data_IF_713018203021
#
_entry.id   IF_713018203021
#
_cell.length_a   1.000
_cell.length_b   1.000
_cell.length_c   1.000
_cell.angle_alpha   90.00
_cell.angle_beta   90.00
_cell.angle_gamma   90.00
#
_symmetry.space_group_name_H-M   'P 1'
#
loop_
_entity.id
_entity.type
_entity.pdbx_description
1 polymer ?
#
# COMPACT_ATOMS: atom_id res chain seq x y z
N UNK A 1 -11.50 19.10 0.49
CA UNK A 1 -12.57 18.75 1.68
C UNK A 1 -13.95 18.75 1.46
N UNK A 2 -14.70 18.02 1.71
CA UNK A 2 -16.17 17.73 1.51
C UNK A 2 -17.09 17.75 2.54
N UNK A 3 -16.48 17.44 3.72
CA UNK A 3 -17.13 17.71 5.19
C UNK A 3 -16.03 17.40 6.21
N UNK A 4 -16.27 18.10 6.96
CA UNK A 4 -15.87 17.92 8.52
C UNK A 4 -16.45 17.78 9.65
N UNK A 5 -15.97 18.00 11.11
CA UNK A 5 -16.47 18.20 12.63
C UNK A 5 -14.80 18.61 13.22
N UNK A 6 -14.91 19.60 13.46
CA UNK A 6 -13.43 20.04 13.96
C UNK A 6 -14.27 20.24 15.82
N UNK A 7 -15.34 19.66 16.10
CA UNK A 7 -15.45 19.18 17.82
C UNK A 7 -15.18 20.45 18.75
N UNK A 8 -15.19 22.20 17.49
CA UNK A 8 -15.21 23.65 18.06
C UNK A 8 -16.84 24.07 18.84
N UNK A 9 -18.22 23.01 18.26
CA UNK A 9 -19.32 23.45 18.96
C UNK A 9 -19.59 23.21 20.36
N UNK A 10 -20.91 23.76 21.41
CA UNK A 10 -21.27 23.67 22.13
C UNK A 10 -21.69 22.22 22.75
N UNK A 11 -21.86 21.42 21.41
CA UNK A 11 -22.32 20.02 21.72
C UNK A 11 -21.96 19.66 20.66
N UNK A 12 -22.07 18.06 21.14
CA UNK A 12 -21.65 17.26 19.85
C UNK A 12 -22.94 17.52 18.58
N UNK A 13 -22.53 17.18 17.77
CA UNK A 13 -23.75 17.48 16.50
C UNK A 13 -24.22 15.98 16.35
N UNK A 14 -25.32 16.01 16.92
CA UNK A 14 -26.93 15.02 16.96
C UNK A 14 -26.76 14.47 15.61
N UNK A 15 -26.85 15.32 15.03
CA UNK A 15 -27.40 15.19 13.49
C UNK A 15 -26.09 13.85 12.58
N UNK A 16 -24.90 13.95 13.12
CA UNK A 16 -24.02 13.32 12.89
C UNK A 16 -23.91 12.21 13.77
N UNK A 17 -23.62 12.31 15.37
CA UNK A 17 -23.17 11.50 16.16
C UNK A 17 -23.99 10.81 17.17
N UNK A 18 -23.94 9.58 17.76
CA UNK A 18 -24.65 9.03 18.40
C UNK A 18 -23.61 8.59 19.01
N UNK A 19 -23.95 8.74 21.09
CA UNK A 19 -23.52 8.15 21.54
C UNK A 19 -23.38 6.62 21.71
N UNK A 20 -22.81 5.80 21.58
CA UNK A 20 -22.73 3.76 21.98
C UNK A 20 -23.75 3.47 23.29
N UNK A 21 -24.27 2.61 22.83
CA UNK A 21 -25.10 1.71 24.03
C UNK A 21 -24.16 0.72 24.27
N UNK A 22 -24.38 0.12 25.48
CA UNK A 22 -23.74 -1.16 25.47
C UNK A 22 -24.88 -2.35 24.92
N UNK A 23 -23.56 -3.39 24.48
CA UNK A 23 -23.96 -4.02 23.97
C UNK A 23 -23.27 -5.55 24.16
N UNK A 24 -23.44 -7.12 23.79
CA UNK A 24 -22.37 -8.30 24.32
C UNK A 24 -21.51 -8.35 23.57
N UNK A 25 -21.14 -7.25 22.57
CA UNK A 25 -19.97 -7.29 21.72
C UNK A 25 -18.56 -6.90 22.92
N UNK A 26 -17.22 -7.11 22.73
CA UNK A 26 -16.77 -7.15 23.42
C UNK A 26 -16.08 -5.95 23.48
N UNK A 27 -15.96 -4.82 22.31
CA UNK A 27 -15.56 -4.13 22.32
C UNK A 27 -16.94 -2.83 23.27
N UNK A 28 -18.07 -3.41 23.45
CA UNK A 28 -19.19 -2.56 23.90
C UNK A 28 -19.63 -3.10 24.84
N UNK A 29 -19.15 -3.68 25.93
CA UNK A 29 -19.72 -4.29 27.37
C UNK A 29 -19.68 -3.03 28.09
N UNK A 30 -18.62 -2.07 28.37
CA UNK A 30 -18.69 -0.60 29.47
C UNK A 30 -18.73 0.23 28.42
N UNK A 31 -20.00 0.01 27.17
CA UNK A 31 -20.67 1.85 26.84
C UNK A 31 -21.06 2.13 27.82
N UNK A 32 -21.25 3.25 28.15
CA UNK A 32 -22.47 4.40 28.44
C UNK A 32 -22.50 5.56 27.96
N UNK A 33 -23.92 5.64 27.87
CA UNK A 33 -24.11 7.21 27.75
C UNK A 33 -24.09 8.80 28.37
N UNK A 34 -23.72 7.85 29.83
CA UNK A 34 -23.65 8.76 30.93
C UNK A 34 -22.23 10.32 30.29
N UNK A 35 -23.02 11.74 30.62
CA UNK A 35 -22.16 12.59 30.38
C UNK A 35 -20.47 12.90 31.00
N UNK A 36 -20.38 12.08 31.74
CA UNK A 36 -19.08 12.80 32.57
C UNK A 36 -17.96 11.84 31.55
N UNK A 37 -18.59 10.50 30.77
CA UNK A 37 -17.59 9.87 29.98
C UNK A 37 -17.48 10.90 28.30
N UNK A 38 -18.18 11.99 28.24
CA UNK A 38 -18.18 12.83 26.95
C UNK A 38 -17.52 14.14 27.93
N UNK A 39 -16.87 14.98 26.66
CA UNK A 39 -16.55 16.39 26.64
C UNK A 39 -16.43 16.96 25.27
N UNK A 40 -16.28 18.23 25.48
CA UNK A 40 -15.78 18.96 24.09
C UNK A 40 -15.27 19.70 24.61
N UNK A 41 -13.63 19.93 25.13
CA UNK A 41 -12.53 20.80 25.56
C UNK A 41 -11.95 20.65 25.05
N UNK A 42 -11.62 22.11 24.57
CA UNK A 42 -10.51 22.92 23.89
C UNK A 42 -10.22 22.59 22.31
N UNK A 43 -11.70 22.00 21.89
CA UNK A 43 -11.92 21.68 20.60
C UNK A 43 -11.39 20.91 19.97
N UNK A 44 -11.51 19.66 21.25
CA UNK A 44 -11.66 17.97 21.21
C UNK A 44 -12.90 18.05 21.44
N UNK A 45 -13.34 16.34 20.78
CA UNK A 45 -14.20 15.70 21.22
C UNK A 45 -13.24 14.67 22.58
N UNK A 46 -13.82 14.28 23.42
CA UNK A 46 -12.97 13.74 24.97
C UNK A 46 -13.85 12.44 25.29
N UNK A 47 -13.41 11.35 24.76
CA UNK A 47 -13.96 10.06 25.36
C UNK A 47 -13.36 9.48 26.51
N UNK A 48 -14.15 9.08 27.79
CA UNK A 48 -13.55 8.48 28.65
C UNK A 48 -13.29 7.07 28.86
N UNK A 49 -12.83 6.36 29.79
CA UNK A 49 -12.25 5.37 30.37
C UNK A 49 -12.71 5.53 31.31
N UNK A 50 -13.62 5.04 32.66
CA UNK A 50 -13.61 5.49 34.28
C UNK A 50 -13.67 4.52 34.95
N UNK A 51 -13.36 4.26 36.04
CA UNK A 51 -14.11 3.34 37.54
C UNK A 51 -15.80 3.93 37.48
N UNK A 52 -16.35 2.94 37.53
CA UNK A 52 -18.02 3.40 37.71
C UNK A 52 -18.34 3.66 39.05
N UNK A 53 -17.63 4.90 39.71
CA UNK A 53 -17.59 5.07 41.25
C UNK A 53 -19.09 6.79 41.25
N UNK A 54 -19.55 6.99 39.96
CA UNK A 54 -20.50 7.90 39.92
C UNK A 54 -21.68 7.26 39.16
N UNK A 55 -22.12 6.54 39.03
CA UNK A 55 -23.26 5.81 38.19
C UNK A 55 -23.46 4.86 38.98
N UNK A 56 -24.13 5.00 40.35
CA UNK A 56 -24.77 3.21 41.21
C UNK A 56 -26.38 2.84 40.55
N UNK A 57 -26.68 3.52 39.55
CA UNK A 57 -27.93 1.87 39.20
C UNK A 57 -26.92 1.23 37.91
N UNK A 58 -26.03 1.52 37.51
CA UNK A 58 -25.08 0.61 37.01
C UNK A 58 -23.97 -0.13 37.28
N UNK A 59 -24.25 -1.28 37.40
CA UNK A 59 -23.56 -2.32 38.16
C UNK A 59 -22.05 -2.73 37.67
N UNK A 60 -21.86 -2.14 36.22
CA UNK A 60 -20.60 -2.49 35.71
C UNK A 60 -19.36 -1.90 36.55
N UNK A 61 -18.42 -2.15 36.61
CA UNK A 61 -17.40 -1.63 37.48
C UNK A 61 -16.24 -0.63 36.61
N UNK A 62 -16.89 -1.02 35.24
CA UNK A 62 -15.80 0.49 34.42
C UNK A 62 -17.27 0.85 33.73
N UNK A 63 -16.77 1.57 32.82
CA UNK A 63 -17.96 2.85 32.47
C UNK A 63 -17.24 3.46 31.07
N UNK A 64 -17.44 3.34 29.77
CA UNK A 64 -16.34 3.55 28.68
C UNK A 64 -17.64 4.96 27.93
N UNK A 65 -16.83 5.76 27.34
CA UNK A 65 -17.39 6.52 26.08
C UNK A 65 -16.91 6.07 24.58
N UNK A 66 -18.28 6.12 23.88
CA UNK A 66 -17.98 6.11 22.08
C UNK A 66 -19.13 6.68 21.14
N UNK A 67 -18.46 7.04 20.51
CA UNK A 67 -19.21 7.55 19.43
C UNK A 67 -19.60 6.77 18.25
N UNK A 68 -20.93 7.25 17.40
CA UNK A 68 -20.73 6.27 15.98
C UNK A 68 -21.42 7.22 15.27
N UNK A 69 -21.24 7.48 13.86
CA UNK A 69 -22.02 8.10 12.94
C UNK A 69 -23.32 7.22 12.11
N UNK A 70 -23.38 6.02 12.62
CA UNK A 70 -23.91 4.94 12.05
C UNK A 70 -25.66 5.41 12.16
N UNK A 71 -26.20 5.24 11.09
CA UNK A 71 -26.83 5.72 10.48
C UNK A 71 -27.45 7.08 10.39
N UNK A 72 -26.42 7.46 10.20
CA UNK A 72 -26.53 9.40 10.32
C UNK A 72 -25.73 9.80 9.04
N UNK A 73 -24.09 9.80 9.54
CA UNK A 73 -23.40 9.72 8.27
C UNK A 73 -22.45 9.08 7.72
N UNK A 74 -22.03 8.63 6.09
CA UNK A 74 -21.55 7.32 6.28
C UNK A 74 -20.90 7.80 5.03
N UNK A 75 -19.12 7.50 5.16
CA UNK A 75 -18.26 7.48 4.28
C UNK A 75 -18.26 6.65 3.38
N UNK A 76 -18.12 7.33 1.82
CA UNK A 76 -17.89 6.76 0.41
C UNK A 76 -16.39 6.24 0.33
N UNK A 77 -16.26 5.97 -1.28
CA UNK A 77 -14.76 6.79 -1.47
C UNK A 77 -14.02 7.87 -1.40
N UNK A 78 -13.27 7.98 -0.80
CA UNK A 78 -12.47 9.14 -0.53
C UNK A 78 -11.37 9.13 0.61
N UNK A 79 -10.47 10.19 0.68
CA UNK A 79 -10.07 10.14 2.00
C UNK A 79 -10.71 10.61 3.43
N UNK A 80 -10.68 9.84 4.36
CA UNK A 80 -10.76 10.35 5.78
C UNK A 80 -9.50 10.34 6.72
N UNK A 81 -9.58 11.44 7.41
CA UNK A 81 -8.82 11.68 8.33
C UNK A 81 -8.91 12.50 9.36
N UNK A 82 -8.57 11.60 10.72
CA UNK A 82 -8.93 11.86 12.27
C UNK A 82 -7.70 12.30 12.40
N UNK A 83 -7.49 13.45 13.23
CA UNK A 83 -6.57 13.62 14.00
C UNK A 83 -6.71 13.51 15.58
N UNK A 84 -5.92 12.66 16.40
CA UNK A 84 -5.97 12.27 17.68
C UNK A 84 -5.35 12.03 18.60
N UNK A 85 -5.40 11.63 19.84
CA UNK A 85 -4.56 11.34 21.03
C UNK A 85 -4.63 10.65 21.79
N UNK A 86 -4.06 9.64 22.51
CA UNK A 86 -4.77 8.56 23.37
C UNK A 86 -3.69 8.86 24.69
N UNK A 87 -4.58 7.99 25.86
CA UNK A 87 -3.54 7.91 26.76
C UNK A 87 -2.98 6.23 26.90
N UNK A 88 -1.98 6.34 27.50
CA UNK A 88 -1.12 4.95 27.43
C UNK A 88 -1.94 4.03 28.56
N UNK A 89 -2.21 3.08 28.71
CA UNK A 89 -2.32 2.31 29.92
C UNK A 89 -3.27 0.95 29.48
N UNK A 90 -2.45 -0.25 30.67
CA UNK A 90 -3.03 -1.19 30.50
C UNK A 90 -4.67 -1.48 30.71
N UNK A 91 -5.14 -2.39 30.15
CA UNK A 91 -6.90 -2.00 29.63
C UNK A 91 -7.15 -1.56 29.08
N UNK A 92 -6.61 -0.11 28.57
CA UNK A 92 -7.24 0.71 27.83
C UNK A 92 -6.93 0.22 26.37
N UNK A 93 -8.00 0.67 24.99
CA UNK A 93 -8.19 -0.11 23.91
C UNK A 93 -9.18 1.09 23.40
N UNK A 94 -8.48 2.54 22.51
CA UNK A 94 -8.81 3.42 22.55
C UNK A 94 -8.72 2.81 20.53
N UNK A 95 -9.96 3.23 19.79
CA UNK A 95 -9.85 2.78 18.51
C UNK A 95 -10.58 3.90 17.64
N UNK A 96 -10.09 3.60 16.32
CA UNK A 96 -10.92 4.76 15.07
C UNK A 96 -11.12 3.50 14.15
N UNK A 97 -12.19 3.48 13.60
CA UNK A 97 -13.00 2.24 13.44
C UNK A 97 -14.19 2.33 12.58
N UNK A 98 -14.43 1.89 11.17
CA UNK A 98 -15.35 2.03 10.46
C UNK A 98 -16.06 0.23 10.41
N UNK A 99 -17.68 0.18 10.06
CA UNK A 99 -18.63 0.04 9.94
C UNK A 99 -19.25 -0.23 8.61
N UNK A 100 -19.54 -1.11 7.98
CA UNK A 100 -20.27 -0.96 6.50
C UNK A 100 -22.10 -0.21 7.03
N UNK A 101 -22.40 0.81 6.71
CA UNK A 101 -23.60 0.92 6.45
C UNK A 101 -24.88 0.45 5.56
N UNK A 102 -25.67 -0.39 6.55
CA UNK A 102 -26.56 -0.64 5.20
C UNK A 102 -27.66 -1.17 6.20
N UNK A 103 -28.90 -1.36 5.39
CA UNK A 103 -30.48 -1.61 6.10
C UNK A 103 -30.67 -3.13 6.07
N UNK A 104 -29.76 -4.10 5.82
CA UNK A 104 -29.68 -5.48 5.66
C UNK A 104 -28.54 -5.90 6.54
N UNK A 105 -28.99 -6.63 7.77
CA UNK A 105 -28.42 -6.83 9.38
C UNK A 105 -27.06 -7.92 7.67
N UNK A 106 -25.97 -7.73 8.08
CA UNK A 106 -24.96 -8.47 7.49
C UNK A 106 -24.15 -9.41 9.30
N UNK A 107 -23.96 -10.52 8.74
CA UNK A 107 -23.21 -11.33 9.73
C UNK A 107 -21.67 -11.16 9.60
N UNK A 108 -21.25 -10.29 10.50
CA UNK A 108 -19.41 -10.06 10.97
C UNK A 108 -18.85 -11.65 10.49
N UNK A 109 -18.00 -11.10 9.64
CA UNK A 109 -17.37 -9.92 9.24
C UNK A 109 -17.48 -9.37 7.41
N UNK A 110 -18.88 -10.51 7.10
CA UNK A 110 -18.68 -10.78 5.77
C UNK A 110 -18.99 -8.97 5.36
N UNK A 111 -19.59 -8.06 6.07
CA UNK A 111 -19.22 -6.61 5.13
C UNK A 111 -17.94 -6.14 5.38
N UNK A 112 -17.43 -6.33 6.13
CA UNK A 112 -15.99 -6.15 6.07
C UNK A 112 -15.85 -4.87 7.45
N UNK A 113 -14.94 -4.86 8.02
CA UNK A 113 -14.31 -4.11 8.99
C UNK A 113 -13.03 -3.22 8.86
N UNK A 114 -13.01 -1.85 9.19
CA UNK A 114 -11.84 -1.11 8.53
C UNK A 114 -11.00 -0.68 10.04
N UNK A 115 -9.99 -1.10 10.59
CA UNK A 115 -9.23 -0.89 11.72
C UNK A 115 -8.41 0.27 11.36
N UNK A 116 -8.54 1.57 11.68
CA UNK A 116 -7.96 3.12 11.03
C UNK A 116 -6.89 3.15 12.18
N UNK A 117 -7.13 3.36 13.50
CA UNK A 117 -6.09 2.83 14.50
C UNK A 117 -7.09 2.35 15.54
N UNK A 118 -6.51 0.93 16.09
CA UNK A 118 -6.70 0.74 17.26
C UNK A 118 -5.11 0.32 18.35
N UNK A 119 -5.08 0.76 19.65
CA UNK A 119 -4.08 0.54 20.59
C UNK A 119 -4.39 -0.37 21.78
N UNK A 120 -3.23 -1.25 21.74
CA UNK A 120 -3.49 -2.04 22.69
C UNK A 120 -2.21 -2.33 24.26
N UNK A 121 -2.78 -1.70 25.21
CA UNK A 121 -1.83 -2.15 25.91
C UNK A 121 -0.96 -0.78 26.01
N UNK A 122 0.69 -1.18 26.40
CA UNK A 122 1.77 -0.10 26.20
C UNK A 122 2.48 -0.61 24.79
N UNK A 123 1.95 -1.11 23.99
CA UNK A 123 2.89 -1.07 22.69
C UNK A 123 3.31 0.20 21.89
N UNK A 124 4.39 0.37 21.65
CA UNK A 124 4.98 1.16 21.12
C UNK A 124 4.30 1.32 19.79
N UNK A 125 3.60 0.76 19.00
CA UNK A 125 2.68 1.15 17.70
C UNK A 125 1.24 1.07 18.33
N UNK A 126 0.81 1.47 16.80
CA UNK A 126 -0.91 1.36 16.87
C UNK A 126 -1.38 0.24 15.62
N UNK A 127 -2.19 -0.74 15.73
CA UNK A 127 -2.75 -1.81 14.71
C UNK A 127 -3.50 -0.55 13.63
N UNK A 128 -3.37 -0.77 12.20
CA UNK A 128 -4.21 -0.87 11.49
C UNK A 128 -4.69 -2.32 10.97
N UNK A 129 -5.88 -2.86 11.05
CA UNK A 129 -6.47 -4.11 10.69
C UNK A 129 -7.48 -4.20 9.98
N UNK A 130 -7.62 -5.11 8.78
CA UNK A 130 -9.10 -4.85 8.27
C UNK A 130 -9.57 -6.38 8.48
N UNK A 131 -11.08 -6.61 8.83
CA UNK A 131 -11.71 -7.79 8.99
C UNK A 131 -12.10 -7.90 7.84
N UNK A 132 -12.86 -9.39 7.10
CA UNK A 132 -13.42 -9.79 5.88
C UNK A 132 -13.68 -11.23 6.56
N UNK A 133 -14.75 -11.90 5.56
CA UNK A 133 -15.13 -13.48 5.59
C UNK A 133 -13.19 -14.31 4.93
N UNK A 134 -12.92 -13.77 4.00
CA UNK A 134 -11.55 -13.72 3.83
C UNK A 134 -10.80 -14.25 4.81
N UNK A 135 -10.55 -13.00 5.44
CA UNK A 135 -9.57 -12.75 6.45
C UNK A 135 -9.73 -13.71 8.05
N UNK A 136 -11.11 -13.40 8.63
CA UNK A 136 -11.61 -14.07 9.67
C UNK A 136 -11.97 -15.78 9.46
N UNK A 137 -13.08 -15.52 8.59
CA UNK A 137 -13.41 -17.42 8.63
C UNK A 137 -12.64 -17.99 7.95
N UNK A 138 -12.10 -17.71 6.78
CA UNK A 138 -11.29 -18.69 5.85
C UNK A 138 -9.50 -18.37 6.42
N UNK A 139 -9.44 -17.61 7.61
CA UNK A 139 -8.14 -17.50 8.09
C UNK A 139 -6.93 -17.20 7.23
N UNK A 140 -7.18 -16.44 5.81
CA UNK A 140 -6.04 -15.98 5.18
C UNK A 140 -5.92 -14.70 5.38
N UNK A 141 -4.97 -14.75 6.14
CA UNK A 141 -4.42 -13.58 6.99
C UNK A 141 -3.19 -13.03 6.60
N UNK A 142 -2.37 -13.28 5.53
CA UNK A 142 -1.61 -13.18 4.98
C UNK A 142 -0.91 -12.74 3.61
N UNK A 143 -2.34 -12.69 2.79
CA UNK A 143 -2.69 -12.76 0.99
C UNK A 143 -3.61 -11.85 0.69
N UNK A 144 -3.48 -10.37 1.06
CA UNK A 144 -2.47 -9.58 1.86
C UNK A 144 -2.62 -9.68 3.21
N UNK A 145 -1.54 -9.30 3.85
CA UNK A 145 -1.75 -9.02 5.56
C UNK A 145 -3.10 -8.22 5.58
N UNK A 146 -3.15 -8.69 6.50
CA UNK A 146 -4.61 -7.94 7.05
C UNK A 146 -4.17 -6.74 8.20
N UNK A 147 -3.55 -7.00 8.40
CA UNK A 147 -2.75 -6.21 9.72
C UNK A 147 -0.91 -4.93 9.45
N UNK A 148 -1.18 -4.25 9.76
CA UNK A 148 0.08 -3.39 9.63
C UNK A 148 0.03 -2.88 11.36
N UNK A 149 1.83 -2.44 11.80
CA UNK A 149 2.03 -2.08 13.44
C UNK A 149 2.96 -1.37 12.88
N UNK A 150 2.48 0.63 12.34
CA UNK A 150 2.73 1.38 12.52
C UNK A 150 3.62 2.09 14.00
N UNK A 151 4.69 2.85 14.14
CA UNK A 151 5.21 3.36 15.18
C UNK A 151 4.63 4.91 15.05
N UNK A 152 3.77 5.14 16.14
CA UNK A 152 3.44 6.46 16.22
C UNK A 152 3.46 7.29 17.42
N UNK A 153 3.17 8.69 17.68
CA UNK A 153 4.34 9.67 18.64
C UNK A 153 3.14 9.68 19.58
N UNK A 154 3.78 8.94 20.45
CA UNK A 154 3.01 8.71 21.90
C UNK A 154 3.03 9.99 22.59
N UNK A 155 1.95 10.01 23.58
CA UNK A 155 1.84 11.19 24.04
C UNK A 155 1.20 12.83 23.59
N UNK A 156 1.44 12.59 21.71
CA UNK A 156 1.26 13.64 20.66
C UNK A 156 -0.19 13.84 19.78
N UNK A 157 -0.92 14.50 19.68
CA UNK A 157 -1.38 14.20 18.28
C UNK A 157 -0.92 13.47 16.70
N UNK A 158 -1.23 12.59 16.98
CA UNK A 158 -1.78 11.72 15.09
C UNK A 158 -2.21 12.21 14.56
N UNK A 159 -2.30 11.79 12.91
CA UNK A 159 -3.34 12.24 11.90
C UNK A 159 -3.34 10.69 11.35
N UNK A 160 -4.41 10.05 12.15
CA UNK A 160 -4.92 8.89 11.41
C UNK A 160 -5.38 8.85 10.13
N UNK A 161 -5.21 8.16 8.43
CA UNK A 161 -5.97 8.68 7.48
C UNK A 161 -6.35 7.54 6.69
N UNK A 162 -7.27 7.16 6.43
CA UNK A 162 -7.84 6.08 5.83
C UNK A 162 -8.01 6.49 4.05
N UNK A 163 -7.56 6.07 3.63
CA UNK A 163 -8.00 6.55 1.59
C UNK A 163 -8.38 5.14 1.41
N UNK A 164 -9.90 5.02 0.75
CA UNK A 164 -10.60 3.98 0.35
C UNK A 164 -11.00 4.39 -1.18
N UNK A 165 -10.76 3.58 -1.96
CA UNK A 165 -10.75 2.88 -3.41
C UNK A 165 -11.68 1.97 -3.81
N UNK A 166 -12.29 1.81 -5.06
CA UNK A 166 -13.11 0.80 -5.06
C UNK A 166 -12.29 -0.51 -5.31
N UNK A 167 -10.96 -0.70 -5.13
CA UNK A 167 -9.97 -1.86 -5.32
C UNK A 167 -9.22 -1.71 -4.14
N UNK A 168 -8.97 -0.61 -3.47
CA UNK A 168 -8.02 -1.09 -2.12
C UNK A 168 -8.66 -0.11 -0.88
N UNK A 169 -7.92 -0.41 -0.09
CA UNK A 169 -7.92 0.43 1.18
C UNK A 169 -6.20 1.12 1.60
N UNK A 170 -6.10 2.25 1.94
CA UNK A 170 -4.62 2.88 1.79
C UNK A 170 -4.87 3.81 3.27
N UNK A 171 -3.81 3.44 4.06
CA UNK A 171 -3.99 3.79 5.54
C UNK A 171 -2.46 4.78 5.80
N UNK A 172 -2.65 5.73 6.10
CA UNK A 172 -1.23 6.77 6.51
C UNK A 172 -1.65 7.33 8.09
N UNK A 173 -0.09 7.54 8.65
CA UNK A 173 -0.20 7.83 9.97
C UNK A 173 0.75 9.10 9.94
N UNK A 174 0.79 10.39 9.97
CA UNK A 174 1.41 11.71 9.92
C UNK A 174 1.46 12.05 8.62
N UNK A 175 0.66 11.39 7.82
CA UNK A 175 1.06 11.73 6.38
C UNK A 175 2.10 10.86 5.22
N UNK A 176 2.52 9.72 6.16
CA UNK A 176 3.32 8.70 5.89
C UNK A 176 2.24 7.84 5.52
N UNK A 177 2.26 6.75 4.04
CA UNK A 177 1.44 5.69 4.09
C UNK A 177 2.61 4.48 5.15
N UNK A 178 1.95 3.54 5.62
CA UNK A 178 1.87 2.66 6.79
C UNK A 178 0.78 1.44 6.05
N UNK A 179 -0.01 1.40 5.72
CA UNK A 179 -0.65 -0.27 5.22
C UNK A 179 -0.98 -0.14 3.58
N UNK A 180 -1.37 -0.73 2.96
CA UNK A 180 -2.39 -1.05 1.57
C UNK A 180 -2.43 -2.66 1.62
N UNK A 181 -3.94 -2.73 2.08
CA UNK A 181 -5.13 -3.66 1.89
C UNK A 181 -5.68 -3.55 0.26
N UNK A 182 -5.01 -4.23 -0.84
CA UNK A 182 -5.99 -4.58 -2.21
C UNK A 182 -6.90 -5.75 -2.59
N UNK A 183 -7.59 -5.28 -3.53
CA UNK A 183 -8.31 -6.44 -4.20
C UNK A 183 -7.72 -7.39 -4.78
N UNK A 184 -7.34 -8.54 -4.71
CA UNK A 184 -6.38 -8.75 -5.55
C UNK A 184 -7.09 -10.16 -6.28
N UNK A 185 -8.64 -10.49 -5.63
CA UNK A 185 -9.27 -11.97 -6.47
C UNK A 185 -10.45 -11.39 -7.17
N UNK A 186 -10.97 -11.74 -8.36
CA UNK A 186 -11.86 -11.84 -8.85
C UNK A 186 -12.65 -13.42 -8.09
N UNK A 187 -13.51 -12.85 -7.26
CA UNK A 187 -14.68 -13.79 -6.83
C UNK A 187 -15.21 -13.62 -5.41
N UNK A 188 -15.79 -14.42 -5.41
CA UNK A 188 -17.09 -14.03 -3.99
C UNK A 188 -16.79 -14.67 -2.76
N UNK A 189 -15.29 -14.72 -3.05
CA UNK A 189 -14.68 -14.97 -1.26
C UNK A 189 -14.79 -14.43 -0.18
N UNK A 190 -15.22 -13.08 -0.25
CA UNK A 190 -15.18 -12.28 0.90
C UNK A 190 -14.04 -11.65 0.71
N UNK A 191 -12.83 -11.68 0.03
CA UNK A 191 -11.99 -11.06 0.07
C UNK A 191 -12.21 -9.40 -0.05
N UNK A 192 -12.04 -8.59 -0.52
CA UNK A 192 -12.82 -7.41 -0.73
C UNK A 192 -14.66 -6.94 -0.77
N UNK A 193 -14.85 -6.99 0.71
CA UNK A 193 -16.09 -6.36 0.80
C UNK A 193 -16.43 -4.58 0.92
N UNK A 194 -15.17 -4.14 0.81
CA UNK A 194 -15.10 -2.66 1.51
C UNK A 194 -15.56 -2.03 0.00
N UNK A 195 -16.14 -1.93 -1.17
CA UNK A 195 -16.18 -1.57 -1.81
C UNK A 195 -17.97 -1.50 -2.48
N UNK A 196 -18.87 -2.05 -1.73
CA UNK A 196 -20.45 -3.04 -1.55
C UNK A 196 -20.98 -1.55 -0.95
N UNK A 197 -20.47 -1.36 0.12
CA UNK A 197 -21.22 -0.25 1.33
C UNK A 197 -20.54 1.38 1.15
N UNK A 198 -21.10 2.29 1.83
CA UNK A 198 -20.40 3.28 2.24
C UNK A 198 -20.20 2.66 4.09
N UNK A 199 -19.06 3.03 4.72
CA UNK A 199 -18.91 2.99 6.08
C UNK A 199 -19.32 3.73 6.28
N UNK A 200 -19.80 4.05 8.24
CA UNK A 200 -19.98 4.77 9.38
C UNK A 200 -18.67 4.82 10.15
N UNK A 201 -18.46 5.70 10.95
CA UNK A 201 -16.95 5.46 11.79
C UNK A 201 -17.70 5.69 13.00
N UNK A 202 -16.56 4.97 13.58
CA UNK A 202 -16.88 4.58 15.14
C UNK A 202 -15.48 4.90 16.30
N UNK A 203 -15.39 5.46 16.77
CA UNK A 203 -14.60 6.53 18.02
C UNK A 203 -14.87 6.07 19.45
N UNK A 204 -13.78 5.68 19.75
CA UNK A 204 -14.27 4.62 20.92
C UNK A 204 -13.13 4.85 22.21
N UNK A 205 -13.19 4.93 23.21
CA UNK A 205 -12.41 4.19 24.57
C UNK A 205 -12.76 3.09 25.46
N UNK A 206 -12.43 2.39 24.50
CA UNK A 206 -12.56 0.71 25.64
C UNK A 206 -11.89 0.67 26.42
N UNK A 207 -12.52 -0.18 27.40
CA UNK A 207 -11.61 -1.06 28.42
C UNK A 207 -11.73 -2.12 28.35
N UNK A 208 -10.91 -3.36 28.67
CA UNK A 208 -10.47 -4.41 28.97
C UNK A 208 -10.83 -5.80 28.00
N UNK A 209 -10.92 -6.70 27.84
CA UNK A 209 -11.38 -8.15 27.04
C UNK A 209 -10.06 -7.98 26.34
N UNK A 210 -9.64 -9.37 25.81
CA UNK A 210 -8.96 -10.41 24.83
C UNK A 210 -7.58 -9.64 25.06
N UNK A 211 -7.47 -8.58 24.14
CA UNK A 211 -5.85 -7.92 24.25
C UNK A 211 -5.45 -7.60 25.22
N UNK A 212 -6.52 -6.91 25.42
CA UNK A 212 -6.58 -6.51 26.99
C UNK A 212 -6.82 -6.34 28.57
N UNK A 213 -6.85 -7.59 28.63
CA UNK A 213 -7.69 -8.34 29.89
C UNK A 213 -7.39 -7.41 31.04
N UNK A 214 -6.32 -7.33 31.79
CA UNK A 214 -6.00 -6.88 32.66
C UNK A 214 -6.43 -5.20 32.91
N UNK A 215 -7.44 -4.42 33.53
CA UNK A 215 -7.25 -3.16 33.39
C UNK A 215 -6.45 -2.39 34.54
N UNK A 216 -5.59 -1.10 34.47
CA UNK A 216 -4.85 -0.53 35.93
C UNK A 216 -5.48 0.10 36.11
N UNK A 217 -6.28 -0.06 36.92
CA UNK A 217 -7.01 1.09 37.80
C UNK A 217 -6.48 2.50 38.19
N UNK A 218 -5.31 2.60 38.55
CA UNK A 218 -3.96 3.26 38.78
C UNK A 218 -3.81 4.67 38.26
N UNK A 219 -4.35 3.99 36.74
CA UNK A 219 -4.01 5.14 35.40
C UNK A 219 -5.55 5.85 35.08
N UNK A 220 -6.44 5.23 35.46
CA UNK A 220 -7.72 5.64 34.97
C UNK A 220 -8.14 6.97 35.88
N UNK A 221 -9.19 8.28 35.17
CA UNK A 221 -9.62 8.37 33.87
C UNK A 221 -8.37 8.15 33.01
N UNK A 222 -8.69 7.21 31.19
CA UNK A 222 -8.01 7.47 30.17
C UNK A 222 -8.93 8.06 29.25
N UNK A 223 -8.31 8.50 28.43
CA UNK A 223 -8.98 9.56 27.34
C UNK A 223 -8.83 9.07 25.35
N UNK A 224 -9.50 8.93 25.29
CA UNK A 224 -9.59 9.54 23.50
C UNK A 224 -9.76 10.89 23.79
N UNK A 225 -8.71 11.57 22.82
CA UNK A 225 -8.76 13.19 22.66
C UNK A 225 -8.79 12.83 20.84
N UNK A 226 -10.23 13.34 20.27
CA UNK A 226 -10.09 13.68 18.50
C UNK A 226 -10.42 15.32 18.74
N UNK A 227 -9.23 16.10 18.07
CA UNK A 227 -9.39 17.06 17.70
C UNK A 227 -10.10 17.21 16.00
N UNK A 228 -10.11 16.41 15.43
CA UNK A 228 -10.91 16.64 13.95
C UNK A 228 -11.73 15.22 13.54
N UNK A 229 -12.36 14.95 12.83
CA UNK A 229 -12.54 14.52 11.60
C UNK A 229 -12.94 15.19 10.09
N UNK A 230 -12.39 15.19 9.14
CA UNK A 230 -12.29 15.43 8.05
C UNK A 230 -12.58 14.40 7.01
N UNK A 231 -13.23 14.61 5.96
CA UNK A 231 -13.33 13.75 4.61
C UNK A 231 -13.40 14.84 3.57
N UNK A 232 -12.37 14.44 2.44
CA UNK A 232 -12.34 15.11 1.31
C UNK A 232 -12.64 13.96 0.28
N UNK A 233 -12.81 14.38 -1.06
CA UNK A 233 -12.84 13.73 -2.33
C UNK A 233 -11.60 13.86 -2.93
N UNK A 234 -11.38 12.65 -3.54
CA UNK A 234 -9.80 12.12 -3.73
C UNK A 234 -10.62 11.98 -5.58
N UNK A 235 -9.55 11.53 -6.13
CA UNK A 235 -9.47 10.82 -7.49
C UNK A 235 -9.71 9.54 -7.35
N UNK A 236 -10.67 9.04 -6.98
CA UNK A 236 -10.74 7.36 -7.35
C UNK A 236 -10.54 6.53 -7.61
N UNK A 237 -10.28 7.38 -8.88
CA UNK A 237 -10.14 6.57 -10.59
C UNK A 237 -8.76 5.78 -10.87
N UNK A 238 -7.68 6.73 -10.08
CA UNK A 238 -6.52 6.16 -10.23
C UNK A 238 -5.94 4.87 -9.31
N UNK A 239 -5.96 3.98 -10.19
CA UNK A 239 -5.42 2.75 -9.35
C UNK A 239 -4.29 2.71 -8.40
N UNK A 240 -4.79 2.75 -6.82
CA UNK A 240 -3.80 2.59 -6.24
C UNK A 240 -3.13 1.92 -5.99
N UNK A 241 -1.58 1.76 -6.42
CA UNK A 241 -0.64 0.92 -6.74
C UNK A 241 0.00 0.62 -5.66
N UNK A 242 -0.34 -0.74 -5.01
CA UNK A 242 0.10 -0.93 -4.04
C UNK A 242 1.84 -0.83 -3.79
N UNK A 243 2.12 -0.23 -2.61
CA UNK A 243 3.50 -0.12 -2.56
C UNK A 243 3.97 -1.86 -2.46
N UNK A 244 5.28 -1.96 -3.35
CA UNK A 244 6.00 -3.24 -3.04
C UNK A 244 5.55 -3.61 -1.98
N UNK A 245 4.92 -4.58 -1.35
CA UNK A 245 5.76 -4.97 0.33
C UNK A 245 6.77 -5.49 0.46
N UNK A 246 7.14 -4.82 1.73
CA UNK A 246 8.17 -5.28 1.99
C UNK A 246 8.14 -6.76 1.73
N UNK A 247 9.87 -7.41 1.56
CA UNK A 247 9.78 -8.98 0.72
C UNK A 247 9.85 -9.52 2.61
N UNK A 248 8.43 -10.18 2.84
CA UNK A 248 8.30 -10.44 4.13
C UNK A 248 8.94 -11.76 3.93
N UNK A 249 10.35 -12.39 4.40
CA UNK A 249 11.48 -13.46 4.25
C UNK A 249 10.20 -14.17 5.70
N UNK A 250 9.50 -15.15 5.39
CA UNK A 250 8.97 -15.84 7.02
C UNK A 250 10.02 -16.86 7.47
N UNK A 251 10.92 -17.13 6.79
CA UNK A 251 11.51 -17.32 7.65
C UNK A 251 13.42 -17.26 7.26
N UNK A 252 14.39 -17.20 8.36
CA UNK A 252 15.42 -17.06 7.34
C UNK A 252 16.60 -18.82 6.59
N UNK A 253 15.41 -19.22 6.71
CA UNK A 253 16.39 -20.73 6.35
C UNK A 253 16.12 -20.54 4.57
N UNK A 254 16.91 -20.62 3.69
CA UNK A 254 16.92 -20.87 2.31
C UNK A 254 17.05 -22.06 2.07
N UNK A 255 16.05 -22.76 0.90
CA UNK A 255 16.24 -24.36 0.55
C UNK A 255 16.70 -24.27 -0.77
N UNK A 256 17.34 -25.23 -1.59
CA UNK A 256 17.95 -25.19 -2.49
C UNK A 256 16.34 -25.30 -3.44
N UNK A 257 16.72 -24.08 -4.75
CA UNK A 257 15.32 -23.56 -5.56
C UNK A 257 15.15 -25.43 -6.50
N UNK A 258 14.43 -25.77 -6.86
CA UNK A 258 14.40 -26.95 -7.08
C UNK A 258 13.27 -26.86 -8.96
N UNK A 259 12.04 -26.20 -8.83
CA UNK A 259 11.34 -25.92 -10.03
C UNK A 259 9.85 -25.06 -9.61
N UNK A 260 9.62 -24.73 -10.71
CA UNK A 260 8.56 -23.84 -10.90
C UNK A 260 7.29 -23.93 -11.55
N UNK A 261 6.31 -24.53 -10.58
CA UNK A 261 4.70 -24.59 -11.46
C UNK A 261 4.11 -23.49 -11.57
N UNK A 262 2.90 -23.22 -12.48
CA UNK A 262 2.24 -22.58 -13.11
C UNK A 262 0.62 -22.51 -12.05
N UNK A 263 0.12 -21.80 -11.70
CA UNK A 263 -1.13 -22.34 -10.89
C UNK A 263 -1.98 -21.61 -12.26
N UNK A 264 -3.14 -21.61 -12.59
CA UNK A 264 -3.93 -21.59 -13.79
C UNK A 264 -5.42 -20.94 -13.09
N UNK A 265 -5.99 -21.11 -12.13
CA UNK A 265 -6.90 -21.32 -11.50
C UNK A 265 -6.68 -19.74 -10.41
N UNK A 266 -5.21 -19.03 -10.12
CA UNK A 266 -5.81 -17.61 -9.96
C UNK A 266 -5.63 -17.01 -11.33
N UNK A 267 -6.69 -16.07 -11.20
CA UNK A 267 -6.45 -14.85 -12.19
C UNK A 267 -6.57 -13.57 -11.36
N UNK A 268 -6.26 -12.37 -12.52
CA UNK A 268 -5.78 -11.10 -11.75
C UNK A 268 -6.91 -9.93 -13.08
N UNK A 269 -7.17 -8.87 -12.98
CA UNK A 269 -7.38 -7.93 -13.95
C UNK A 269 -6.50 -7.36 -14.18
N UNK A 270 -5.26 -7.36 -13.75
CA UNK A 270 -4.14 -6.54 -14.05
C UNK A 270 -3.80 -7.69 -15.00
N UNK A 271 -3.41 -7.75 -16.32
CA UNK A 271 -2.48 -8.94 -17.30
C UNK A 271 -1.42 -9.00 -17.10
N UNK A 272 -0.77 -8.06 -16.39
CA UNK A 272 0.86 -7.86 -15.86
C UNK A 272 1.26 -8.34 -14.25
N UNK A 273 0.15 -8.38 -13.73
CA UNK A 273 0.01 -8.96 -12.16
C UNK A 273 0.59 -10.46 -12.56
N UNK A 274 1.28 -11.00 -11.18
CA UNK A 274 1.65 -12.39 -11.00
C UNK A 274 2.05 -12.09 -9.25
N UNK A 275 1.35 -13.64 -8.93
CA UNK A 275 1.57 -13.99 -7.63
C UNK A 275 2.80 -15.19 -7.41
N UNK A 276 3.86 -14.67 -6.42
CA UNK A 276 4.73 -16.36 -6.15
C UNK A 276 4.74 -16.38 -4.65
N UNK A 277 4.42 -17.72 -4.73
CA UNK A 277 4.67 -18.57 -3.37
C UNK A 277 5.41 -19.32 -3.76
N UNK A 278 6.71 -19.45 -2.53
CA UNK A 278 8.02 -20.26 -2.77
C UNK A 278 7.78 -21.05 -1.49
N UNK A 279 8.03 -22.67 -1.48
CA UNK A 279 7.61 -23.35 0.08
C UNK A 279 9.14 -24.17 -0.31
N UNK A 280 10.20 -24.51 0.40
CA UNK A 280 10.89 -25.46 0.65
C UNK A 280 11.63 -25.86 -0.95
N UNK A 281 11.75 -24.41 -1.74
CA UNK A 281 12.51 -24.36 -2.72
C UNK A 281 11.59 -24.87 -3.91
N UNK A 282 10.40 -24.85 -4.01
CA UNK A 282 9.67 -25.34 -4.90
C UNK A 282 8.93 -23.69 -4.96
N UNK A 283 8.72 -23.17 -6.38
CA UNK A 283 7.65 -22.38 -6.35
C UNK A 283 6.20 -22.33 -7.16
N UNK A 284 5.40 -21.95 -6.92
CA UNK A 284 3.82 -21.43 -7.61
C UNK A 284 4.00 -20.28 -7.87
N UNK A 285 3.33 -20.15 -9.24
CA UNK A 285 3.43 -18.54 -9.96
C UNK A 285 1.82 -18.61 -10.25
N UNK A 286 1.15 -17.87 -10.69
CA UNK A 286 -0.02 -17.30 -11.07
C UNK A 286 0.09 -15.81 -11.53
N UNK A 287 -0.57 -15.98 -12.76
CA UNK A 287 -0.91 -14.24 -13.50
C UNK A 287 0.31 -14.72 -14.56
N UNK A 288 1.13 -13.07 -14.69
CA UNK A 288 1.83 -13.39 -15.66
C UNK A 288 3.32 -14.00 -15.28
N UNK A 289 3.55 -15.30 -16.26
CA UNK A 289 4.70 -16.06 -15.63
C UNK A 289 6.11 -15.54 -16.37
N UNK A 290 5.95 -14.63 -16.96
CA UNK A 290 7.11 -13.91 -17.41
C UNK A 290 7.21 -13.10 -16.70
N UNK A 291 6.75 -12.02 -16.23
CA UNK A 291 7.13 -11.04 -15.12
C UNK A 291 7.40 -11.98 -13.71
N UNK A 292 7.35 -12.70 -13.31
CA UNK A 292 6.87 -13.80 -12.21
C UNK A 292 8.59 -14.24 -12.51
N UNK A 293 8.83 -14.93 -13.46
CA UNK A 293 10.11 -15.61 -13.91
C UNK A 293 11.13 -14.86 -13.57
N UNK A 294 11.14 -13.14 -13.91
CA UNK A 294 11.85 -12.37 -13.68
C UNK A 294 12.34 -11.93 -12.09
N UNK A 295 11.18 -12.45 -11.70
CA UNK A 295 11.35 -12.38 -10.11
C UNK A 295 12.25 -12.99 -9.42
N UNK A 296 11.53 -14.64 -9.93
CA UNK A 296 12.27 -15.51 -9.10
C UNK A 296 13.81 -15.32 -9.11
N UNK A 297 14.47 -15.29 -10.82
CA UNK A 297 15.52 -15.46 -10.81
C UNK A 297 16.70 -14.40 -9.87
N UNK A 298 15.55 -13.47 -9.67
CA UNK A 298 15.97 -12.13 -8.52
C UNK A 298 15.93 -12.81 -7.27
N UNK A 299 15.28 -13.87 -7.03
CA UNK A 299 14.68 -14.48 -5.81
C UNK A 299 16.12 -15.40 -5.37
N UNK A 300 16.67 -15.93 -6.30
CA UNK A 300 17.05 -17.28 -6.31
C UNK A 300 18.74 -16.30 -6.44
N UNK A 301 19.26 -16.75 -4.90
CA UNK A 301 20.83 -16.05 -4.88
C UNK A 301 21.59 -17.12 -5.38
N UNK A 302 22.97 -16.58 -5.54
CA UNK A 302 23.99 -17.02 -6.17
C UNK A 302 24.37 -18.74 -5.10
N UNK A 303 23.69 -19.00 -4.52
CA UNK A 303 24.19 -20.43 -3.74
C UNK A 303 22.72 -21.24 -4.33
N UNK A 304 21.69 -20.83 -5.39
CA UNK A 304 21.16 -21.90 -5.66
C UNK A 304 19.52 -21.79 -5.09
N UNK A 305 19.81 -21.37 -3.86
CA UNK A 305 19.15 -21.11 -2.69
C UNK A 305 17.67 -19.58 -2.57
N UNK A 306 16.55 -20.20 -2.54
CA UNK A 306 15.57 -18.94 -1.93
C UNK A 306 14.88 -19.60 -0.79
N UNK A 307 14.12 -18.40 -0.07
CA UNK A 307 13.54 -18.31 0.74
C UNK A 307 11.93 -18.86 0.81
N UNK A 308 11.31 -19.08 1.62
CA UNK A 308 9.82 -18.95 1.66
C UNK A 308 9.41 -17.45 1.14
N UNK A 309 8.61 -17.25 0.41
CA UNK A 309 7.97 -16.14 0.17
C UNK A 309 6.41 -16.21 -0.52
N UNK A 310 5.84 -15.21 -0.32
CA UNK A 310 4.57 -15.05 -0.48
C UNK A 310 4.37 -13.73 -1.38
N UNK A 311 4.13 -13.66 -2.41
CA UNK A 311 3.91 -12.00 -2.39
C UNK A 311 3.11 -12.06 -3.99
N UNK A 312 2.39 -11.36 -4.27
CA UNK A 312 1.45 -10.22 -5.14
C UNK A 312 2.19 -9.32 -5.68
N UNK A 313 2.32 -9.14 -6.55
CA UNK A 313 3.08 -7.73 -7.53
C UNK A 313 2.44 -7.90 -8.68
N UNK A 314 2.46 -6.33 -9.11
CA UNK A 314 1.99 -5.78 -10.23
C UNK A 314 2.11 -4.53 -10.55
N UNK A 315 2.57 -4.26 -12.29
CA UNK A 315 3.06 -2.64 -12.65
C UNK A 315 1.87 -1.43 -11.89
N UNK A 316 2.89 -0.50 -11.31
CA UNK A 316 2.12 0.95 -11.13
C UNK A 316 1.63 1.74 -12.59
N UNK A 317 2.44 1.62 -13.54
CA UNK A 317 1.87 2.09 -14.85
C UNK A 317 1.95 1.11 -16.22
N UNK A 318 0.92 0.80 -16.99
CA UNK A 318 0.68 0.21 -17.96
C UNK A 318 1.94 0.06 -18.90
N UNK A 319 2.47 1.29 -19.59
CA UNK A 319 3.50 1.23 -20.63
C UNK A 319 4.81 1.41 -19.66
N UNK A 320 5.44 0.80 -20.16
CA UNK A 320 7.32 1.12 -19.29
C UNK A 320 7.96 0.81 -20.38
N UNK A 321 8.20 1.15 -21.75
CA UNK A 321 8.91 1.43 -23.14
C UNK A 321 10.54 1.87 -22.87
N UNK A 322 11.09 1.33 -23.84
CA UNK A 322 12.68 1.98 -23.86
C UNK A 322 12.58 2.29 -25.60
N UNK A 323 12.56 3.72 -25.66
CA UNK A 323 13.44 4.02 -26.71
C UNK A 323 14.85 4.00 -27.22
N UNK A 324 15.19 3.67 -28.24
CA UNK A 324 16.30 3.75 -28.88
C UNK A 324 16.60 4.46 -29.93
N UNK A 325 15.73 5.95 -29.98
CA UNK A 325 15.56 6.80 -31.47
C UNK A 325 16.91 7.63 -30.96
N UNK A 326 17.05 7.98 -30.19
CA UNK A 326 18.44 9.06 -30.16
C UNK A 326 20.16 8.00 -29.82
N UNK A 327 19.72 6.88 -29.91
CA UNK A 327 20.75 6.17 -30.29
C UNK A 327 21.39 6.44 -31.91
N UNK A 328 22.81 7.11 -31.64
CA UNK A 328 23.55 6.96 -32.54
C UNK A 328 24.61 5.89 -33.04
N UNK A 329 24.89 4.91 -32.52
CA UNK A 329 25.54 3.74 -32.58
C UNK A 329 24.72 3.09 -33.91
N UNK A 330 25.47 1.71 -34.07
CA UNK A 330 25.01 0.77 -34.58
C UNK A 330 24.82 -0.52 -33.83
N UNK A 331 23.82 -0.65 -33.88
CA UNK A 331 23.04 -2.14 -32.75
C UNK A 331 23.25 -2.87 -33.80
N UNK A 332 23.93 -4.02 -32.91
CA UNK A 332 23.78 -5.71 -33.38
C UNK A 332 22.94 -5.97 -33.14
N UNK A 333 22.45 -7.47 -33.66
CA UNK A 333 21.82 -8.63 -33.45
C UNK A 333 21.74 -8.95 -31.72
N UNK A 334 23.25 -9.20 -31.23
CA UNK A 334 23.14 -9.40 -30.00
C UNK A 334 23.43 -8.01 -29.19
N UNK A 335 23.73 -6.90 -29.51
CA UNK A 335 23.33 -5.76 -28.48
C UNK A 335 21.59 -5.79 -28.29
N UNK A 336 20.40 -5.81 -29.44
CA UNK A 336 19.26 -5.54 -29.06
C UNK A 336 18.66 -7.15 -28.44
N UNK A 337 19.31 -8.48 -28.65
CA UNK A 337 18.77 -9.24 -27.91
C UNK A 337 19.14 -9.18 -26.26
N UNK A 338 20.63 -8.62 -26.21
CA UNK A 338 20.90 -8.69 -24.78
C UNK A 338 19.87 -7.58 -23.94
N UNK A 339 19.49 -6.15 -24.92
CA UNK A 339 18.62 -5.59 -24.37
C UNK A 339 17.45 -6.03 -24.09
N UNK A 340 16.35 -6.56 -25.17
CA UNK A 340 15.43 -7.55 -24.79
C UNK A 340 15.49 -8.67 -22.84
N UNK A 341 16.80 -8.82 -23.23
CA UNK A 341 16.55 -9.94 -22.12
C UNK A 341 16.90 -9.12 -21.15
N UNK A 342 17.42 -7.87 -20.59
CA UNK A 342 17.31 -6.84 -19.67
C UNK A 342 15.91 -6.17 -19.38
N UNK A 343 15.31 -6.04 -20.54
CA UNK A 343 14.41 -5.42 -20.68
C UNK A 343 13.19 -6.15 -19.87
N UNK A 344 13.35 -7.53 -19.92
CA UNK A 344 12.26 -8.50 -19.28
C UNK A 344 12.93 -8.99 -18.30
N UNK A 345 14.57 -8.69 -17.43
CA UNK A 345 14.87 -8.90 -16.64
C UNK A 345 14.10 -7.62 -15.40
N UNK A 346 13.93 -6.75 -16.18
CA UNK A 346 13.64 -5.21 -15.15
C UNK A 346 12.02 -4.98 -15.52
N UNK A 347 11.64 -6.09 -16.35
CA UNK A 347 9.93 -5.87 -16.73
C UNK A 347 9.53 -4.74 -17.72
N UNK A 348 10.42 -4.29 -17.72
CA UNK A 348 9.85 -3.51 -19.61
C UNK A 348 9.06 -4.10 -20.48
N UNK A 349 8.02 -3.75 -21.06
CA UNK A 349 7.14 -4.20 -22.59
C UNK A 349 6.72 -3.30 -23.14
N UNK A 350 7.99 -2.53 -23.61
CA UNK A 350 7.62 -1.65 -24.88
C UNK A 350 9.36 -1.60 -25.36
N UNK A 351 9.33 -1.83 -26.59
CA UNK A 351 10.81 -1.81 -27.66
C UNK A 351 10.65 -0.54 -28.36
N UNK A 352 10.95 0.64 -28.45
CA UNK A 352 11.06 1.45 -29.96
C UNK A 352 12.59 1.87 -30.49
N UNK A 353 12.50 0.94 -31.20
CA UNK A 353 13.83 0.97 -31.96
C UNK A 353 13.40 0.93 -33.54
N UNK A 354 14.15 1.48 -34.65
CA UNK A 354 14.34 1.32 -35.67
C UNK A 354 15.25 0.48 -36.76
N UNK A 355 14.54 -0.63 -37.02
CA UNK A 355 15.48 -1.22 -37.96
C UNK A 355 16.38 -0.97 -39.29
N UNK A 356 16.54 0.04 -39.64
CA UNK A 356 17.03 1.00 -41.31
C UNK A 356 18.34 0.07 -41.14
N UNK A 357 18.00 -0.80 -42.07
CA UNK A 357 19.29 -1.17 -42.52
C UNK A 357 20.45 -1.93 -41.94
N UNK A 358 20.37 -2.50 -40.51
CA UNK A 358 21.35 -3.14 -39.97
C UNK A 358 21.32 -4.07 -39.77
N UNK A 359 20.23 -4.66 -39.81
CA UNK A 359 20.03 -5.90 -39.64
C UNK A 359 19.00 -6.63 -40.72
N UNK A 360 19.03 -8.36 -41.16
CA UNK A 360 18.86 -8.88 -41.61
C UNK A 360 17.45 -9.16 -41.34
N UNK A 361 16.39 -9.60 -42.28
CA UNK A 361 15.18 -9.46 -41.89
C UNK A 361 14.94 -11.09 -40.89
N UNK A 362 15.77 -11.93 -41.56
CA UNK A 362 15.74 -13.21 -40.67
C UNK A 362 16.14 -12.58 -38.93
N UNK A 363 17.20 -11.62 -38.71
CA UNK A 363 17.55 -11.59 -37.38
C UNK A 363 16.19 -10.68 -36.96
N UNK A 364 15.65 -9.76 -37.45
CA UNK A 364 14.73 -8.77 -37.12
C UNK A 364 13.28 -9.78 -36.65
N UNK A 365 12.98 -10.80 -37.45
CA UNK A 365 12.19 -12.07 -37.08
C UNK A 365 12.57 -13.17 -36.05
N UNK A 366 13.49 -13.01 -35.74
CA UNK A 366 14.33 -13.64 -34.07
C UNK A 366 13.70 -12.55 -33.45
N UNK A 367 14.54 -11.46 -33.45
CA UNK A 367 13.69 -10.42 -32.47
C UNK A 367 12.67 -10.49 -31.80
N UNK A 368 12.22 -9.89 -32.78
CA UNK A 368 10.69 -9.80 -32.81
C UNK A 368 9.91 -11.31 -31.90
N UNK A 369 10.71 -12.42 -32.13
CA UNK A 369 9.54 -13.56 -32.00
C UNK A 369 10.24 -13.40 -30.57
N UNK A 370 11.64 -13.61 -29.73
CA UNK A 370 12.05 -13.45 -28.67
C UNK A 370 10.95 -12.03 -27.86
N UNK A 371 10.87 -11.19 -28.42
CA UNK A 371 10.25 -10.02 -27.58
C UNK A 371 9.03 -10.62 -27.48
N UNK A 372 8.44 -11.57 -28.50
CA UNK A 372 6.72 -11.63 -27.90
C UNK A 372 7.19 -12.68 -26.73
N UNK A 373 8.08 -13.61 -27.01
CA UNK A 373 8.21 -14.85 -25.85
C UNK A 373 8.15 -14.25 -24.28
N UNK A 374 9.04 -12.93 -24.26
CA UNK A 374 9.48 -11.62 -23.02
C UNK A 374 8.02 -11.63 -22.86
N UNK A 375 6.71 -10.72 -23.27
CA UNK A 375 6.06 -10.18 -23.47
C UNK A 375 6.35 -8.73 -23.69
N UNK A 376 7.06 -8.54 -24.67
CA UNK A 376 7.63 -7.13 -24.83
C UNK A 376 7.22 -6.86 -26.39
N UNK A 377 6.35 -5.57 -26.81
CA UNK A 377 6.01 -4.84 -27.96
C UNK A 377 7.15 -3.94 -28.47
N UNK A 378 7.72 -5.03 -29.92
CA UNK A 378 8.62 -4.02 -30.50
C UNK A 378 7.38 -2.84 -31.38
N UNK A 379 7.87 -1.59 -31.25
CA UNK A 379 7.24 -0.28 -31.94
C UNK A 379 8.36 0.05 -32.87
N UNK A 380 7.81 -0.07 -34.45
CA UNK A 380 8.14 0.72 -35.56
C UNK A 380 8.02 2.54 -35.56
N UNK A 381 8.61 3.06 -36.60
CA UNK A 381 7.91 4.46 -36.95
C UNK A 381 6.19 4.50 -37.12
N UNK A 382 5.90 3.24 -37.98
CA UNK A 382 4.47 2.97 -38.44
C UNK A 382 3.37 2.51 -37.66
N UNK A 383 3.93 2.57 -36.44
CA UNK A 383 3.17 1.81 -35.59
C UNK A 383 2.33 2.72 -34.71
N UNK A 384 1.49 2.64 -33.86
CA UNK A 384 0.28 3.67 -33.17
C UNK A 384 1.00 3.74 -31.72
N UNK A 385 2.02 4.40 -31.22
CA UNK A 385 2.67 4.48 -30.49
C UNK A 385 1.79 5.04 -29.20
N UNK A 386 1.99 3.92 -27.65
CA UNK A 386 1.26 4.80 -27.00
C UNK A 386 1.53 6.28 -26.30
N UNK A 387 0.61 7.27 -26.34
CA UNK A 387 1.07 8.59 -25.96
C UNK A 387 1.27 8.81 -24.81
N UNK A 388 2.56 8.68 -24.27
CA UNK A 388 2.35 8.31 -22.71
C UNK A 388 4.24 9.04 -22.90
N UNK A 389 4.70 10.04 -21.24
CA UNK A 389 5.43 10.22 -21.26
C UNK A 389 6.64 10.22 -22.04
N UNK A 390 7.59 11.03 -21.78
CA UNK A 390 9.17 10.85 -22.37
C UNK A 390 9.99 11.17 -21.22
N UNK A 391 10.95 9.88 -20.55
CA UNK A 391 11.75 10.23 -19.71
C UNK A 391 13.21 10.23 -20.82
N UNK A 392 14.10 11.57 -20.62
CA UNK A 392 15.57 11.60 -20.91
C UNK A 392 16.63 11.42 -19.87
N UNK A 393 17.45 10.29 -20.81
CA UNK A 393 19.08 10.09 -19.62
C UNK A 393 19.54 11.57 -19.74
N UNK A 394 19.13 12.96 -21.01
CA UNK A 394 20.07 13.92 -21.05
C UNK A 394 19.36 14.62 -19.56
N UNK A 395 20.67 15.40 -19.31
CA UNK A 395 20.54 16.86 -17.66
C UNK A 395 21.00 17.01 -17.53
N UNK A 396 20.92 18.08 -16.10
CA UNK A 396 22.39 18.76 -15.50
C UNK A 396 23.26 17.70 -14.81
N UNK A 397 24.13 17.95 -15.21
CA UNK A 397 25.49 16.81 -14.81
C UNK A 397 25.57 16.66 -14.09
N UNK A 398 25.06 17.71 -12.68
CA UNK A 398 25.28 17.50 -11.14
C UNK A 398 24.96 15.78 -10.65
N UNK A 399 24.14 15.15 -11.05
CA UNK A 399 23.48 14.17 -10.25
C UNK A 399 23.43 13.09 -11.47
N UNK A 400 24.03 11.82 -11.15
CA UNK A 400 23.74 10.74 -12.22
C UNK A 400 22.63 10.86 -12.66
N UNK A 401 22.44 9.84 -14.21
CA UNK A 401 21.11 10.08 -14.57
C UNK A 401 20.32 8.80 -13.85
N UNK A 402 20.45 8.07 -13.24
CA UNK A 402 20.06 7.07 -12.39
C UNK A 402 18.86 8.13 -10.49
N UNK A 403 19.70 8.36 -10.40
CA UNK A 403 19.40 9.19 -9.46
C UNK A 403 18.55 10.20 -9.43
N UNK A 404 18.53 11.25 -10.64
CA UNK A 404 17.46 11.53 -11.22
C UNK A 404 15.94 11.13 -11.84
N UNK A 405 16.18 10.29 -12.57
CA UNK A 405 14.82 9.14 -12.76
C UNK A 405 14.05 8.68 -11.39
N UNK A 406 14.94 7.78 -10.58
CA UNK A 406 14.59 7.85 -9.46
C UNK A 406 13.69 8.73 -8.90
N UNK A 407 14.62 9.95 -8.52
CA UNK A 407 13.56 10.66 -7.77
C UNK A 407 12.68 11.93 -8.27
N UNK A 408 11.93 11.42 -9.72
CA UNK A 408 11.14 12.38 -10.68
C UNK A 408 9.69 10.88 -10.56
N UNK A 409 8.45 11.83 -10.23
CA UNK A 409 7.52 11.02 -10.45
C UNK A 409 7.29 9.82 -11.75
N UNK A 410 6.34 8.90 -11.40
CA UNK A 410 6.22 7.70 -12.36
C UNK A 410 4.77 8.98 -13.41
N UNK A 411 4.94 8.62 -14.60
CA UNK A 411 3.24 9.55 -15.62
C UNK A 411 2.35 8.76 -15.30
N UNK A 412 1.87 9.10 -15.04
CA UNK A 412 0.27 8.33 -15.05
C UNK A 412 -0.51 7.07 -15.95
N UNK A 413 0.01 7.57 -17.40
CA UNK A 413 0.09 6.13 -18.16
C UNK A 413 1.60 5.08 -18.50
N UNK A 414 2.36 5.84 -18.04
CA UNK A 414 3.69 4.99 -18.72
C UNK A 414 4.64 5.95 -18.72
N UNK A 415 5.77 5.83 -19.12
CA UNK A 415 6.94 6.52 -19.86
C UNK A 415 7.57 5.43 -21.30
N UNK A 416 8.31 6.25 -21.89
CA UNK A 416 9.41 6.17 -22.63
C UNK A 416 10.50 6.25 -21.94
N UNK A 417 11.37 5.68 -21.57
CA UNK A 417 13.11 5.85 -21.55
C UNK A 417 13.72 5.63 -22.54
N UNK A 418 14.40 7.03 -23.30
CA UNK A 418 15.06 7.08 -23.99
C UNK A 418 17.02 7.26 -23.96
N UNK A 419 17.22 6.14 -24.67
CA UNK A 419 18.56 5.47 -23.84
C UNK A 419 19.38 6.40 -25.27
N UNK A 420 20.57 6.56 -25.30
CA UNK A 420 21.97 7.07 -26.23
C UNK A 420 22.34 6.31 -26.08
N UNK A 421 23.16 5.14 -25.96
CA UNK A 421 23.65 4.22 -25.30
C UNK A 421 23.58 2.92 -25.04
N UNK A 422 24.13 1.92 -24.84
CA UNK A 422 24.78 0.97 -24.00
C UNK A 422 25.26 0.31 -22.78
N UNK A 423 26.20 1.57 -22.66
CA UNK A 423 26.64 2.22 -21.54
C UNK A 423 26.50 1.70 -19.84
N UNK A 424 27.00 1.45 -18.63
CA UNK A 424 27.23 1.35 -17.83
C UNK A 424 25.88 2.62 -17.11
N UNK A 425 26.10 3.58 -17.40
CA UNK A 425 25.07 4.60 -16.85
C UNK A 425 23.71 4.95 -17.76
N UNK A 426 23.48 4.25 -18.90
CA UNK A 426 22.15 3.95 -19.67
C UNK A 426 21.65 2.12 -18.69
N UNK A 427 22.29 1.59 -18.39
CA UNK A 427 21.71 0.47 -17.72
C UNK A 427 21.26 0.83 -15.95
N UNK A 428 22.02 1.67 -15.32
CA UNK A 428 21.64 2.41 -14.28
C UNK A 428 20.51 2.70 -14.56
N UNK A 429 20.22 3.90 -15.59
CA UNK A 429 19.44 4.28 -15.86
C UNK A 429 17.89 3.81 -15.99
N UNK A 430 18.13 2.89 -16.67
CA UNK A 430 17.05 1.97 -17.26
C UNK A 430 16.09 0.87 -15.57
N UNK A 431 17.28 0.74 -14.92
CA UNK A 431 16.75 0.03 -13.64
C UNK A 431 16.14 0.91 -13.06
N UNK A 432 16.54 2.19 -12.83
CA UNK A 432 15.81 3.60 -12.17
C UNK A 432 14.38 3.59 -12.76
N UNK A 433 14.23 3.94 -13.61
CA UNK A 433 13.22 3.82 -14.59
C UNK A 433 12.12 2.64 -14.32
N UNK A 434 12.95 1.68 -14.54
CA UNK A 434 11.90 0.24 -14.24
C UNK A 434 11.59 -0.04 -12.43
N UNK A 435 12.20 0.30 -11.47
CA UNK A 435 12.21 0.65 -9.83
C UNK A 435 11.05 1.87 -10.32
N UNK A 436 10.94 2.92 -10.84
CA UNK A 436 10.10 3.69 -10.66
C UNK A 436 8.70 3.42 -11.65
N UNK A 437 8.65 3.42 -12.61
CA UNK A 437 7.44 2.63 -13.23
C UNK A 437 6.71 1.27 -13.45
N UNK A 438 7.77 0.75 -12.38
CA UNK A 438 6.49 -0.79 -11.53
C UNK A 438 6.04 -0.45 -10.64
N UNK A 439 6.66 0.21 -9.31
CA UNK A 439 6.70 0.57 -8.23
C UNK A 439 5.82 1.94 -7.70
N UNK A 440 5.44 2.61 -8.73
CA UNK A 440 5.15 4.07 -8.35
C UNK A 440 5.08 4.23 -7.00
N UNK A 441 4.56 5.45 -6.78
CA UNK A 441 4.89 6.05 -5.55
C UNK A 441 5.45 7.13 -5.67
N UNK A 442 5.24 8.18 -4.50
CA UNK A 442 5.36 9.57 -4.10
C UNK A 442 6.88 9.22 -3.15
N UNK A 443 8.27 9.87 -4.15
CA UNK A 443 9.13 10.30 -3.16
C UNK A 443 9.57 11.38 -2.64
N UNK A 444 8.40 11.74 -1.94
CA UNK A 444 7.73 12.52 -0.63
C UNK A 444 7.88 14.05 -1.88
N UNK A 445 6.90 14.88 -1.00
CA UNK A 445 7.05 16.25 -1.55
C UNK A 445 8.20 17.10 -1.13
N UNK A 446 8.39 18.05 -2.74
CA UNK A 446 9.31 18.92 -2.87
C UNK A 446 9.68 19.11 -4.07
N UNK A 447 8.83 18.90 -5.14
CA UNK A 447 9.22 19.51 -6.24
C UNK A 447 8.47 20.60 -6.68
N UNK A 448 9.05 21.82 -6.07
CA UNK A 448 8.27 23.07 -6.60
C UNK A 448 9.94 23.98 -7.58
N UNK A 449 10.05 24.17 -8.51
CA UNK A 449 10.73 25.11 -9.45
C UNK A 449 12.35 24.35 -9.47
N UNK A 450 12.75 23.20 -9.97
CA UNK A 450 13.85 22.97 -10.96
C UNK A 450 14.58 22.93 -9.75
N UNK A 451 14.40 22.74 -8.28
CA UNK A 451 15.34 22.43 -7.55
C UNK A 451 15.48 20.93 -6.72
N UNK A 452 16.53 20.29 -6.64
CA UNK A 452 16.66 19.41 -5.65
C UNK A 452 15.81 19.15 -4.39
N UNK A 453 14.90 18.40 -4.22
CA UNK A 453 14.02 17.80 -2.58
C UNK A 453 15.19 18.41 -1.72
N UNK A 454 14.76 19.12 -0.69
CA UNK A 454 15.58 19.53 0.46
C UNK A 454 14.63 18.01 1.53
N UNK A 455 14.26 17.42 1.54
CA UNK A 455 13.87 15.84 1.84
C UNK A 455 14.51 14.95 1.62
N UNK A 456 16.34 15.26 2.26
CA UNK A 456 17.16 14.01 1.32
C UNK A 456 17.11 13.03 2.95
N UNK A 457 16.65 13.36 3.88
CA UNK A 457 16.24 12.37 5.29
C UNK A 457 15.64 10.90 5.17
N UNK A 458 14.47 11.07 4.45
CA UNK A 458 13.33 9.78 4.02
C UNK A 458 13.36 9.52 2.79
N UNK A 459 13.93 10.53 1.66
CA UNK A 459 14.01 10.31 0.06
C UNK A 459 15.60 9.37 0.34
N UNK A 460 16.51 10.04 0.82
CA UNK A 460 17.91 9.29 1.06
C UNK A 460 17.90 7.88 1.56
N UNK A 461 16.71 7.43 2.41
CA UNK A 461 17.11 5.99 2.75
C UNK A 461 16.85 5.26 1.86
N UNK A 462 15.60 4.96 0.50
CA UNK A 462 15.28 5.23 -0.19
C UNK A 462 16.04 5.20 -1.38
N UNK A 463 16.59 6.09 -1.94
CA UNK A 463 17.94 6.43 -2.68
C UNK A 463 19.32 5.05 -2.49
N UNK A 464 19.62 5.48 -1.11
CA UNK A 464 20.62 4.40 -0.63
C UNK A 464 20.50 3.04 -0.95
N UNK A 465 19.12 2.46 -0.50
CA UNK A 465 18.88 1.22 -0.75
C UNK A 465 18.65 0.66 -2.01
N UNK A 466 17.94 1.79 -2.76
CA UNK A 466 18.14 1.70 -4.37
C UNK A 466 19.58 1.72 -5.25
N UNK A 467 20.45 2.39 -4.33
CA UNK A 467 21.77 2.64 -5.32
C UNK A 467 22.74 1.33 -4.33
N UNK A 468 22.22 0.75 -3.27
CA UNK A 468 22.82 -0.53 -2.76
C UNK A 468 22.28 -1.89 -3.54
N UNK A 469 21.11 -1.86 -4.29
CA UNK A 469 20.70 -3.00 -5.04
C UNK A 469 21.18 -2.84 -6.67
N UNK A 470 21.03 -1.82 -7.02
CA UNK A 470 22.19 -1.10 -8.21
C UNK A 470 24.02 -1.78 -8.17
N UNK A 471 24.48 -1.47 -7.06
CA UNK A 471 25.92 -2.55 -6.85
C UNK A 471 25.67 -3.29 -7.37
N UNK A 472 24.64 -4.55 -6.48
CA UNK A 472 24.92 -5.75 -6.53
C UNK A 472 24.58 -6.58 -7.91
N UNK A 473 23.50 -5.93 -8.67
CA UNK A 473 23.09 -6.08 -10.31
C UNK A 473 24.39 -5.63 -10.99
N UNK A 474 25.47 -4.38 -10.48
CA UNK A 474 26.46 -4.41 -11.67
C UNK A 474 27.28 -5.49 -11.85
N UNK A 475 27.31 -6.61 -10.83
CA UNK A 475 28.40 -7.03 -10.74
C UNK A 475 27.70 -8.35 -11.47
N UNK A 476 26.71 -8.26 -11.74
CA UNK A 476 25.86 -9.56 -12.81
C UNK A 476 26.01 -9.29 -13.80
N UNK A 477 26.25 -8.10 -14.73
CA UNK A 477 26.10 -7.31 -15.75
C UNK A 477 27.68 -6.88 -16.65
N UNK A 478 28.43 -7.50 -15.37
CA UNK A 478 29.93 -7.59 -16.26
C UNK A 478 30.56 -9.06 -16.65
#
# INVERSE_FOLDING_TARGET
MIWNDEFDGPTLDSRVWSKIWRSRADWAIHMSSNEKLYALEGGDLVLRGMVNDFLPTDTAAFLTGGVWSRNKKAFGFGRLEVRAKFDVAQGFWPAIWMMPQTSKALNWPHGGEIDIMEHFRDNPYVNHTVHSHYTYNLGKRNRPSHVAYPKYNEGEYNTYTLERFQDSLVFFLNGKRTFNYPRFRKGNDGQFPFSQHDFYLILDAQLGRDRSPYIDTTKLPVELRVDYVRYYEIDTKTDVIPEPRDYQQYTRKRYKYSKMVVNVEETFDDPDAYHIITRRGKATVSGNVVWAQSTLAQLVGEDGRIANVDFYDRPACRYRGVSLDKYSGKLTYDDLKKMLDWMAFFKLNGLKWNADGVLSDEEVGLLRQQAQDLGITIFTDDSRIPDVGIVDVEGNAQFPASSRIFLQPAMENGGWLCLKGLEKEDMEALMAFSERYWRGGDVGEGTQNGGLPVALSTAGSRLANFMEKIAVHRQRFQ
#
